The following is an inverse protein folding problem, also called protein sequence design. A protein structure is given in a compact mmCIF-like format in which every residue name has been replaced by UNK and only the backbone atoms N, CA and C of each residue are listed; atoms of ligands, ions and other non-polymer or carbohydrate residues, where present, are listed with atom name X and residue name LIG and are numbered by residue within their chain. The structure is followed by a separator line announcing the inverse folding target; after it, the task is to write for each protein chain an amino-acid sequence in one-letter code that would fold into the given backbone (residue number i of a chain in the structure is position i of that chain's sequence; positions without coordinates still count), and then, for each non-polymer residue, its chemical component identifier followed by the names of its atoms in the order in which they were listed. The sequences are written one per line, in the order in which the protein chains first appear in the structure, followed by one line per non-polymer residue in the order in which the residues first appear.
data_IF_493662870975
#
_entry.id   IF_493662870975
#
_cell.length_a   1.000
_cell.length_b   1.000
_cell.length_c   1.000
_cell.angle_alpha   90.00
_cell.angle_beta   90.00
_cell.angle_gamma   90.00
#
_symmetry.space_group_name_H-M   'P 1'
#
loop_
_entity.id
_entity.type
_entity.pdbx_description
1 polymer ?
#
# COMPACT_ATOMS: atom_id res chain seq x y z
N UNK A 1 -0.84 23.59 2.81
CA UNK A 1 -1.22 22.01 3.08
C UNK A 1 0.53 21.56 3.99
N UNK A 2 -0.58 21.16 5.21
CA UNK A 2 0.59 20.06 6.12
C UNK A 2 0.90 18.71 5.99
N UNK A 3 1.16 18.50 6.79
CA UNK A 3 1.40 17.27 7.02
C UNK A 3 -0.15 16.16 7.68
N UNK A 4 0.01 16.77 8.77
CA UNK A 4 -1.39 16.49 9.40
C UNK A 4 -2.74 17.00 8.52
N UNK A 5 -2.89 18.07 7.71
CA UNK A 5 -4.36 17.44 6.66
C UNK A 5 -4.56 16.44 6.07
N UNK A 6 -3.87 15.10 6.28
CA UNK A 6 -4.03 14.01 5.58
C UNK A 6 -4.12 12.96 7.02
N UNK A 7 -5.43 12.32 7.39
CA UNK A 7 -6.03 11.79 8.06
C UNK A 7 -5.70 10.26 7.77
N UNK A 8 -4.59 9.11 8.17
CA UNK A 8 -4.32 7.74 8.30
C UNK A 8 -5.77 7.09 8.18
N UNK A 9 -6.58 6.56 7.34
CA UNK A 9 -7.41 5.68 7.21
C UNK A 9 -7.31 4.87 8.79
N UNK A 10 -8.54 4.93 9.26
CA UNK A 10 -8.82 3.97 10.52
C UNK A 10 -9.12 2.90 10.60
N UNK A 11 -8.99 1.85 9.43
CA UNK A 11 -9.77 0.62 8.96
C UNK A 11 -8.65 -0.73 9.68
N UNK A 12 -9.33 -1.52 9.56
CA UNK A 12 -8.98 -3.12 9.91
C UNK A 12 -7.50 -3.58 8.81
N UNK A 13 -7.86 -2.72 7.70
CA UNK A 13 -7.09 -2.96 6.14
C UNK A 13 -5.85 -1.96 6.21
N UNK A 14 -6.08 -0.84 6.42
CA UNK A 14 -5.14 -0.20 7.44
C UNK A 14 -4.38 -0.44 8.27
N UNK A 15 -4.76 -0.53 9.02
CA UNK A 15 -3.81 -0.78 10.41
C UNK A 15 -3.24 -2.16 10.04
N UNK A 16 -3.93 -3.44 9.53
CA UNK A 16 -3.13 -4.84 9.61
C UNK A 16 -1.67 -4.07 8.41
N UNK A 17 -2.04 -3.34 7.44
CA UNK A 17 -0.99 -2.94 6.27
C UNK A 17 0.59 -2.31 7.50
N UNK A 18 -0.17 -1.27 7.92
CA UNK A 18 1.11 -0.88 8.94
C UNK A 18 1.90 -1.65 10.24
N UNK A 19 0.74 -2.84 10.55
CA UNK A 19 1.29 -4.13 11.38
C UNK A 19 2.58 -4.62 10.70
N UNK A 20 2.15 -5.24 9.65
CA UNK A 20 2.67 -5.89 8.16
C UNK A 20 4.09 -5.28 8.30
N UNK A 21 3.88 -4.14 7.53
CA UNK A 21 5.04 -3.02 7.23
C UNK A 21 6.35 -2.46 8.37
N UNK A 22 5.61 -2.69 9.44
CA UNK A 22 6.62 -2.59 10.64
C UNK A 22 7.29 -4.08 10.90
N UNK A 23 6.50 -4.78 10.98
CA UNK A 23 6.97 -5.93 11.69
C UNK A 23 8.19 -6.52 10.26
N UNK A 24 7.83 -6.66 9.36
CA UNK A 24 8.42 -7.19 8.40
C UNK A 24 9.47 -6.22 7.44
N UNK A 25 9.17 -5.03 6.86
CA UNK A 25 10.21 -4.04 6.31
C UNK A 25 11.40 -3.48 7.47
N UNK A 26 12.32 -3.18 6.98
CA UNK A 26 13.64 -2.11 7.61
C UNK A 26 12.48 -0.99 8.04
N UNK A 27 13.36 -0.25 8.92
CA UNK A 27 12.69 1.00 9.10
C UNK A 27 12.39 2.00 8.30
N UNK A 28 13.54 2.22 7.41
CA UNK A 28 13.90 3.16 6.22
C UNK A 28 12.82 2.83 5.64
N UNK A 29 12.68 1.45 4.86
CA UNK A 29 11.46 0.76 4.05
C UNK A 29 10.33 1.33 3.99
N UNK A 30 9.55 1.36 5.40
CA UNK A 30 8.16 1.83 6.57
C UNK A 30 8.39 3.10 5.65
N UNK A 31 9.36 3.55 6.69
CA UNK A 31 9.04 5.54 6.59
C UNK A 31 9.20 6.06 5.17
N UNK A 32 9.97 5.14 3.88
CA UNK A 32 9.45 5.21 2.50
C UNK A 32 8.28 5.32 1.86
N UNK A 33 7.53 4.07 2.85
CA UNK A 33 6.33 3.60 2.11
C UNK A 33 4.73 4.70 2.54
N UNK A 34 4.99 5.47 3.82
CA UNK A 34 4.83 6.18 4.48
C UNK A 34 4.89 7.47 3.57
N UNK A 35 5.96 8.10 3.22
CA UNK A 35 6.14 9.04 2.48
C UNK A 35 5.58 9.10 1.14
N UNK A 36 5.57 7.97 0.68
CA UNK A 36 4.68 7.83 -0.50
C UNK A 36 3.19 7.81 -0.40
N UNK A 37 2.81 7.67 0.34
CA UNK A 37 1.46 7.75 0.57
C UNK A 37 0.49 9.27 0.80
N UNK A 38 1.77 10.22 1.60
CA UNK A 38 1.60 11.65 1.96
C UNK A 38 1.84 12.26 0.74
N UNK A 39 2.84 11.55 -0.05
CA UNK A 39 3.43 12.42 -1.28
C UNK A 39 1.89 12.40 -2.21
N UNK A 40 1.01 11.36 -2.39
CA UNK A 40 0.08 10.89 -3.21
C UNK A 40 -1.27 11.58 -2.93
N UNK A 41 -1.13 11.61 -1.54
CA UNK A 41 -2.38 12.33 -0.90
C UNK A 41 -1.78 14.35 -1.16
N UNK A 42 -1.08 14.94 -1.05
CA UNK A 42 -0.35 16.05 -1.63
C UNK A 42 -1.00 15.97 -3.34
N UNK A 43 -0.38 15.26 -4.09
CA UNK A 43 -0.60 15.55 -5.45
C UNK A 43 -2.07 15.03 -5.78
N UNK A 44 -3.12 14.86 -5.26
CA UNK A 44 -4.01 14.46 -5.38
C UNK A 44 -5.03 16.26 -5.52
N UNK A 45 -4.40 16.38 -4.04
CA UNK A 45 -4.83 17.86 -2.92
C UNK A 45 -4.69 18.83 -4.35
N UNK A 46 -3.23 19.07 -4.96
CA UNK A 46 -2.34 19.74 -5.66
C UNK A 46 -3.06 19.81 -6.91
N UNK A 47 -3.61 18.92 -7.65
CA UNK A 47 -4.16 18.41 -8.53
C UNK A 47 -5.54 18.67 -9.06
N UNK A 48 -6.30 18.74 -7.56
CA UNK A 48 -8.07 18.38 -7.82
C UNK A 48 -8.42 16.82 -8.24
N UNK A 49 -7.61 15.93 -7.73
CA UNK A 49 -8.21 14.57 -7.84
C UNK A 49 -9.20 14.46 -6.96
N UNK A 50 -10.34 14.43 -6.70
CA UNK A 50 -11.39 13.84 -6.02
C UNK A 50 -11.91 13.15 -5.32
N UNK A 51 -11.82 11.64 -6.21
CA UNK A 51 -12.40 10.16 -6.29
C UNK A 51 -11.73 9.32 -6.36
N UNK A 52 -10.48 9.41 -5.02
CA UNK A 52 -9.94 8.41 -4.10
C UNK A 52 -10.48 7.69 -3.35
N UNK A 53 -9.96 6.45 -3.70
CA UNK A 53 -10.34 5.44 -2.52
C UNK A 53 -8.90 6.09 -1.14
N UNK A 54 -9.26 6.25 -0.75
CA UNK A 54 -7.81 6.77 0.30
C UNK A 54 -7.81 5.59 1.25
N UNK A 55 -8.35 4.38 1.70
CA UNK A 55 -7.85 2.93 2.05
C UNK A 55 -7.42 2.49 1.14
N UNK A 56 -7.50 2.35 -0.09
CA UNK A 56 -6.95 1.26 -1.12
C UNK A 56 -5.66 2.36 -1.37
N UNK A 57 -5.51 3.72 -1.67
CA UNK A 57 -4.29 4.29 -1.64
C UNK A 57 -3.41 4.19 -0.73
N UNK A 58 -3.63 3.91 0.58
CA UNK A 58 -3.25 3.69 1.86
C UNK A 58 -2.60 2.58 2.19
N UNK A 59 -3.31 1.28 1.79
CA UNK A 59 -3.04 -0.02 2.12
C UNK A 59 -2.08 -0.37 0.56
N UNK A 60 -2.25 0.32 -0.68
CA UNK A 60 -1.08 -0.44 -1.66
C UNK A 60 -0.12 0.91 -1.54
N UNK A 61 0.04 1.59 -0.90
CA UNK A 61 1.26 2.48 -0.51
C UNK A 61 1.97 1.84 0.40
N UNK A 62 1.71 1.64 1.57
CA UNK A 62 2.10 1.25 2.73
C UNK A 62 2.86 -0.41 2.51
N UNK A 63 2.40 -1.03 1.40
CA UNK A 63 2.49 -2.52 1.03
C UNK A 63 3.09 -2.73 -0.15
N UNK A 64 3.49 -1.61 -0.99
CA UNK A 64 4.42 -1.89 -2.10
C UNK A 64 5.60 -2.06 -2.08
N UNK A 65 6.91 -1.82 -1.55
CA UNK A 65 8.16 -2.76 -1.08
C UNK A 65 7.57 -3.68 -0.12
N UNK A 66 6.79 -4.37 0.38
CA UNK A 66 6.79 -5.45 1.17
C UNK A 66 7.53 -6.93 0.78
N UNK A 67 7.45 -7.07 -0.43
CA UNK A 67 7.91 -8.08 -1.45
C UNK A 67 8.82 -8.43 -1.28
N UNK A 68 9.51 -7.00 -0.72
CA UNK A 68 11.74 -7.11 -1.04
C UNK A 68 12.16 -7.92 0.30
N UNK A 69 11.14 -7.73 1.33
CA UNK A 69 11.00 -8.36 2.39
C UNK A 69 11.44 -10.04 2.43
N UNK A 70 12.61 -10.81 3.45
CA UNK A 70 12.97 -11.72 3.13
C UNK A 70 11.81 -13.27 2.77
N UNK A 71 10.80 -12.38 3.79
CA UNK A 71 9.60 -13.60 4.34
C UNK A 71 8.59 -13.64 2.85
N UNK A 72 8.45 -12.40 1.96
CA UNK A 72 7.45 -12.15 1.31
C UNK A 72 8.43 -12.79 -0.33
N UNK A 73 9.67 -12.95 -0.18
CA UNK A 73 10.34 -12.75 -1.51
C UNK A 73 10.28 -14.05 -2.24
N UNK A 74 9.97 -13.96 -3.79
CA UNK A 74 9.90 -15.05 -4.44
C UNK A 74 10.81 -14.97 -5.35
N UNK A 75 11.27 -16.05 -5.82
CA UNK A 75 12.35 -16.67 -7.12
C UNK A 75 11.16 -17.20 -8.45
N UNK A 76 10.72 -17.08 -8.39
CA UNK A 76 9.65 -17.59 -9.06
C UNK A 76 8.44 -15.92 -10.28
N UNK A 77 8.60 -15.06 -9.70
CA UNK A 77 7.75 -13.87 -9.83
C UNK A 77 8.43 -12.44 -9.19
N UNK A 78 8.44 -11.56 -9.87
CA UNK A 78 8.48 -10.30 -9.10
C UNK A 78 8.36 -9.90 -7.94
N UNK A 79 8.63 -9.24 -7.09
CA UNK A 79 8.76 -8.35 -5.87
C UNK A 79 7.51 -7.79 -5.40
N UNK A 80 7.14 -7.05 -6.82
CA UNK A 80 5.73 -6.22 -7.22
C UNK A 80 4.58 -7.43 -7.08
N UNK A 81 4.73 -8.42 -7.81
CA UNK A 81 3.55 -9.83 -7.84
C UNK A 81 3.85 -10.57 -6.59
N UNK A 82 4.69 -10.42 -5.88
CA UNK A 82 4.54 -11.22 -4.37
C UNK A 82 4.00 -10.30 -3.39
N UNK A 83 4.40 -9.32 -3.42
CA UNK A 83 4.31 -7.95 -2.61
C UNK A 83 2.46 -7.38 -2.72
N UNK A 84 2.06 -7.78 -3.93
CA UNK A 84 0.84 -7.57 -4.37
C UNK A 84 -0.16 -8.66 -3.72
N UNK A 85 0.53 -9.97 -4.34
CA UNK A 85 -0.50 -11.34 -3.00
C UNK A 85 -0.35 -11.05 -1.82
N UNK A 86 0.81 -10.33 -1.14
CA UNK A 86 0.38 -10.19 0.16
C UNK A 86 -0.57 -9.16 0.58
N UNK A 87 -0.91 -7.93 -0.02
CA UNK A 87 -1.98 -7.24 -0.13
C UNK A 87 -3.43 -7.78 -0.59
N UNK A 88 -3.60 -8.93 -1.31
CA UNK A 88 -4.74 -9.52 -1.87
C UNK A 88 -5.05 -10.33 -0.17
N UNK A 89 -4.26 -11.06 0.26
CA UNK A 89 -3.96 -11.47 1.42
C UNK A 89 -4.47 -10.69 2.52
N UNK A 90 -4.10 -9.68 3.16
CA UNK A 90 -4.36 -8.98 3.93
C UNK A 90 -5.73 -8.40 3.19
N UNK A 91 -6.41 -7.58 2.53
CA UNK A 91 -7.74 -7.16 2.48
C UNK A 91 -8.68 -8.08 2.55
N UNK A 92 -8.56 -9.27 1.95
CA UNK A 92 -8.82 -10.65 2.12
C UNK A 92 -9.25 -10.86 3.43
N UNK A 93 -8.75 -10.65 4.79
CA UNK A 93 -8.51 -10.95 6.05
C UNK A 93 -9.67 -9.73 6.42
N UNK A 94 -9.59 -8.79 6.07
CA UNK A 94 -10.19 -7.11 6.46
C UNK A 94 -11.14 -7.25 5.96
N UNK A 95 -11.98 -8.20 4.94
CA UNK A 95 -13.68 -8.47 4.49
C UNK A 95 -13.56 -7.48 3.37
N UNK A 96 -12.63 -7.04 2.37
CA UNK A 96 -12.92 -6.46 1.02
C UNK A 96 -13.58 -7.09 -0.22
N UNK A 97 -14.27 -6.77 -0.88
CA UNK A 97 -14.85 -7.22 -1.97
C UNK A 97 -13.69 -7.94 -2.86
N UNK A 98 -14.09 -8.81 -3.86
CA UNK A 98 -12.56 -9.47 -5.02
C UNK A 98 -12.31 -8.37 -5.78
N UNK A 99 -13.15 -7.52 -6.10
CA UNK A 99 -12.79 -6.58 -7.10
C UNK A 99 -11.49 -5.11 -6.49
N UNK A 100 -11.52 -4.97 -5.33
CA UNK A 100 -11.17 -4.44 -4.38
C UNK A 100 -9.91 -4.84 -4.39
N UNK A 101 -9.59 -5.92 -4.14
CA UNK A 101 -8.68 -6.74 -3.25
C UNK A 101 -7.74 -6.80 -4.99
N UNK A 102 -8.42 -7.12 -6.39
CA UNK A 102 -7.87 -7.36 -7.45
C UNK A 102 -7.18 -5.94 -7.51
N UNK A 103 -7.37 -4.61 -7.09
CA UNK A 103 -7.27 -3.22 -7.29
C UNK A 103 -6.08 -3.17 -6.88
N UNK A 104 -5.87 -3.84 -5.49
CA UNK A 104 -4.54 -3.25 -4.83
C UNK A 104 -3.09 -4.38 -5.41
N UNK A 105 -3.64 -5.25 -5.68
CA UNK A 105 -2.47 -6.18 -6.59
C UNK A 105 -2.35 -5.34 -7.61
N UNK A 106 -3.34 -4.63 -8.59
CA UNK A 106 -2.70 -3.86 -9.62
C UNK A 106 -1.85 -2.52 -9.75
N UNK A 107 -2.73 -2.08 -8.47
CA UNK A 107 -1.61 -1.13 -8.14
C UNK A 107 0.04 -1.46 -7.70
N UNK A 108 -0.13 -2.14 -7.02
CA UNK A 108 1.63 -2.68 -6.42
C UNK A 108 1.96 -3.40 -7.21
N UNK A 109 0.97 -4.14 -8.25
CA UNK A 109 2.32 -4.74 -9.56
C UNK A 109 2.93 -3.37 -10.48
N UNK A 110 1.99 -2.50 -10.89
CA UNK A 110 2.47 -1.60 -11.32
C UNK A 110 3.18 -0.62 -11.34
N UNK A 111 3.88 -0.39 -9.90
CA UNK A 111 4.37 0.96 -9.02
C UNK A 111 5.71 1.21 -9.84
N UNK A 112 6.09 0.18 -10.73
CA UNK A 112 7.20 0.43 -11.45
C UNK A 112 7.36 0.37 -12.89
N UNK A 113 6.09 0.19 -13.46
CA UNK A 113 5.43 0.24 -15.01
C UNK A 113 6.15 1.68 -15.41
N UNK A 114 6.68 1.45 -16.89
CA UNK A 114 7.46 3.18 -17.43
C UNK A 114 6.25 3.41 -18.06
#
# INVERSE_FOLDING_TARGET
MRIADFTVPDTLAARGALELATQYQSPAITAHALRSWLWAEAFARVDGITDIDHELLYVSAVLHDIGIATEFDNHTISYEHAGGHVGVALTAGAGWPAHRRNRVLEVIVRHNWP
#
